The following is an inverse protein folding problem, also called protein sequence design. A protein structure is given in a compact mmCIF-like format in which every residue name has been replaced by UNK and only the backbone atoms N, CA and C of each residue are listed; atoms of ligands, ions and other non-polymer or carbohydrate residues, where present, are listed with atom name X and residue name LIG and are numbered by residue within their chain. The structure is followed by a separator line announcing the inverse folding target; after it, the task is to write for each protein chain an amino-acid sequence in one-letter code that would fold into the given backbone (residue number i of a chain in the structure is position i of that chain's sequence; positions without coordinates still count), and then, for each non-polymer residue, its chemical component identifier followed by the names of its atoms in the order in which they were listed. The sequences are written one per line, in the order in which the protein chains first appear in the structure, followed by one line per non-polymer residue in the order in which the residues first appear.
data_IF_543255715872
#
_entry.id   IF_543255715872
#
_cell.length_a   1.000
_cell.length_b   1.000
_cell.length_c   1.000
_cell.angle_alpha   90.00
_cell.angle_beta   90.00
_cell.angle_gamma   90.00
#
_symmetry.space_group_name_H-M   'P 1'
#
loop_
_entity.id
_entity.type
_entity.pdbx_description
1 polymer ?
#
# COMPACT_ATOMS: atom_id res chain seq x y z
N UNK A 1 -12.27 24.89 11.74
CA UNK A 1 -12.16 23.46 10.56
C UNK A 1 -13.20 23.80 9.37
N UNK A 2 -12.86 23.74 7.94
CA UNK A 2 -14.37 23.84 7.18
C UNK A 2 -14.01 22.10 6.70
N UNK A 3 -14.86 22.80 5.67
CA UNK A 3 -15.24 21.39 4.70
C UNK A 3 -14.07 20.96 3.33
N UNK A 4 -14.12 21.98 3.35
CA UNK A 4 -12.84 21.94 2.03
C UNK A 4 -11.73 21.13 2.80
N UNK A 5 -11.15 21.60 3.84
CA UNK A 5 -9.84 20.43 4.72
C UNK A 5 -10.23 19.14 4.61
N UNK A 6 -11.62 19.01 4.88
CA UNK A 6 -11.87 17.71 5.29
C UNK A 6 -12.03 16.87 3.48
N UNK A 7 -12.46 17.25 2.76
CA UNK A 7 -12.51 16.84 1.46
C UNK A 7 -11.08 16.53 0.90
N UNK A 8 -10.03 17.97 0.97
CA UNK A 8 -9.05 17.14 0.65
C UNK A 8 -8.34 15.86 1.39
N UNK A 9 -8.70 16.07 2.91
CA UNK A 9 -8.18 15.49 3.40
C UNK A 9 -8.36 13.90 3.15
N UNK A 10 -9.19 13.49 2.56
CA UNK A 10 -9.90 12.30 2.02
C UNK A 10 -9.43 11.97 1.11
N UNK A 11 -8.93 12.92 0.16
CA UNK A 11 -7.78 12.40 -1.01
C UNK A 11 -6.65 12.55 -0.80
N UNK A 12 -5.90 13.01 0.08
CA UNK A 12 -4.79 12.77 1.07
C UNK A 12 -4.54 11.43 1.30
N UNK A 13 -5.37 10.55 2.14
CA UNK A 13 -5.61 9.87 2.79
C UNK A 13 -5.24 8.05 1.65
N UNK A 14 -6.59 8.87 0.82
CA UNK A 14 -6.44 7.65 -0.19
C UNK A 14 -4.93 7.55 -0.89
N UNK A 15 -4.36 8.49 -1.51
CA UNK A 15 -2.99 9.02 -1.85
C UNK A 15 -1.89 8.33 -0.44
N UNK A 16 -2.10 8.72 0.43
CA UNK A 16 -0.86 8.10 1.05
C UNK A 16 -1.13 6.80 1.69
N UNK A 17 -2.47 6.11 1.93
CA UNK A 17 -2.77 4.71 1.52
C UNK A 17 -1.52 4.18 0.52
N UNK A 18 -1.57 4.25 -0.49
CA UNK A 18 -1.41 4.04 -1.83
C UNK A 18 0.27 4.10 -1.78
N UNK A 19 1.07 4.94 -0.87
CA UNK A 19 2.16 5.54 -0.92
C UNK A 19 2.54 4.20 0.00
N UNK A 20 1.75 4.54 0.83
CA UNK A 20 2.11 3.46 2.16
C UNK A 20 2.38 1.61 1.88
N UNK A 21 1.29 1.62 1.24
CA UNK A 21 1.79 0.44 0.01
C UNK A 21 2.96 0.07 -0.54
N UNK A 22 3.06 0.88 -1.07
CA UNK A 22 4.59 0.75 -1.86
C UNK A 22 5.29 0.40 -1.03
N UNK A 23 5.36 1.28 -0.36
CA UNK A 23 6.55 1.31 1.19
C UNK A 23 7.17 -0.04 1.26
N UNK A 24 5.62 -0.36 1.79
CA UNK A 24 5.26 -2.26 2.78
C UNK A 24 6.02 -3.04 1.56
N UNK A 25 5.48 -2.85 0.07
CA UNK A 25 6.25 -3.96 -0.67
C UNK A 25 7.94 -3.81 -0.71
N UNK A 26 8.30 -2.61 -0.63
CA UNK A 26 10.13 -2.05 -0.58
C UNK A 26 10.57 -2.89 0.71
N UNK A 27 9.71 -2.30 1.81
CA UNK A 27 10.38 -2.75 3.38
C UNK A 27 10.28 -4.44 3.20
N UNK A 28 9.04 -5.28 2.53
CA UNK A 28 8.86 -6.81 2.61
C UNK A 28 10.08 -7.05 1.62
N UNK A 29 10.70 -6.93 0.57
CA UNK A 29 11.48 -6.89 -0.23
C UNK A 29 12.56 -7.21 0.74
N UNK A 30 13.23 -5.52 1.15
CA UNK A 30 14.57 -5.86 1.87
C UNK A 30 14.40 -6.43 3.31
N UNK A 31 13.37 -7.24 3.70
CA UNK A 31 13.46 -7.85 4.98
C UNK A 31 13.84 -9.62 3.95
N UNK A 32 13.26 -9.44 3.14
CA UNK A 32 13.55 -10.81 2.57
C UNK A 32 14.96 -11.25 2.39
N UNK A 33 15.35 -10.16 1.44
CA UNK A 33 16.87 -9.94 1.37
C UNK A 33 17.67 -10.01 2.59
N UNK A 34 17.09 -9.74 3.49
CA UNK A 34 18.14 -9.78 4.63
C UNK A 34 17.73 -11.15 5.71
N UNK A 35 16.74 -11.92 5.58
CA UNK A 35 16.80 -13.23 5.93
C UNK A 35 16.06 -12.77 6.72
N UNK A 36 15.62 -11.92 6.84
CA UNK A 36 14.76 -11.54 8.38
C UNK A 36 12.85 -12.05 8.38
N UNK A 37 12.83 -12.64 7.23
CA UNK A 37 11.55 -13.13 6.75
C UNK A 37 11.67 -14.46 5.93
N UNK A 38 10.84 -15.28 5.62
CA UNK A 38 10.60 -16.05 5.07
C UNK A 38 10.30 -16.16 3.78
N UNK A 39 10.57 -16.96 2.71
CA UNK A 39 9.89 -16.48 1.30
C UNK A 39 8.60 -16.92 1.38
N UNK A 40 7.92 -17.56 1.82
CA UNK A 40 6.61 -17.84 2.26
C UNK A 40 6.09 -16.60 2.96
N UNK A 41 6.44 -16.04 4.18
CA UNK A 41 5.72 -14.75 4.47
C UNK A 41 6.37 -13.78 3.36
N UNK A 42 7.14 -13.69 2.96
CA UNK A 42 7.69 -12.80 1.46
C UNK A 42 6.57 -12.48 0.69
N UNK A 43 5.84 -14.15 0.10
CA UNK A 43 5.28 -13.79 -1.43
C UNK A 43 3.75 -13.47 -0.63
N UNK A 44 3.79 -14.47 0.73
CA UNK A 44 1.81 -13.69 1.40
C UNK A 44 1.38 -12.31 0.98
N UNK A 45 2.46 -11.61 1.51
CA UNK A 45 2.50 -10.28 2.29
C UNK A 45 2.58 -9.47 0.39
N UNK A 46 3.91 -9.70 -0.13
CA UNK A 46 3.60 -9.01 -1.13
C UNK A 46 2.39 -9.59 -2.44
N UNK A 47 1.93 -10.78 -2.46
CA UNK A 47 0.68 -10.88 -2.89
C UNK A 47 -0.24 -9.91 -1.97
N UNK A 48 -0.33 -10.15 -1.14
CA UNK A 48 -1.62 -9.13 -0.34
C UNK A 48 -1.72 -7.91 -0.79
N UNK A 49 -0.15 -7.16 -0.56
CA UNK A 49 -0.08 -5.86 -0.74
C UNK A 49 -0.27 -5.48 -2.47
N UNK A 50 0.23 -6.24 -3.02
CA UNK A 50 -0.45 -6.45 -4.74
C UNK A 50 -2.03 -5.98 -4.90
N UNK A 51 -2.36 -7.17 -4.03
CA UNK A 51 -3.68 -7.43 -4.64
C UNK A 51 -4.80 -5.66 -4.05
N UNK A 52 -4.21 -5.50 -2.91
CA UNK A 52 -4.83 -4.29 -2.59
C UNK A 52 -4.15 -3.05 -3.36
N UNK A 53 -2.91 -3.12 -3.88
CA UNK A 53 -2.85 -2.09 -4.93
C UNK A 53 -3.78 -2.17 -6.00
N UNK A 54 -3.68 -3.28 -6.08
CA UNK A 54 -4.65 -3.63 -7.91
C UNK A 54 -5.95 -3.24 -7.57
N UNK A 55 -6.73 -3.47 -6.61
CA UNK A 55 -7.92 -2.95 -6.13
C UNK A 55 -8.17 -1.65 -6.50
N UNK A 56 -7.54 -1.06 -5.38
CA UNK A 56 -7.29 0.70 -6.01
C UNK A 56 -7.51 0.96 -7.36
N UNK A 57 -6.48 0.55 -8.03
CA UNK A 57 -6.24 1.05 -9.47
C UNK A 57 -7.74 0.78 -9.91
N UNK A 58 -8.16 -0.42 -9.62
CA UNK A 58 -9.63 -0.56 -10.58
C UNK A 58 -10.69 0.13 -9.43
N UNK A 59 -10.70 0.84 -8.86
CA UNK A 59 -11.49 1.38 -8.15
C UNK A 59 -11.48 2.93 -9.04
N UNK A 60 -10.26 3.27 -8.96
CA UNK A 60 -9.67 4.58 -9.76
C UNK A 60 -10.10 4.82 -10.84
N UNK A 61 -9.87 3.85 -11.32
CA UNK A 61 -10.26 3.39 -13.08
C UNK A 61 -11.85 4.06 -13.82
N UNK A 62 -12.79 4.75 -12.65
CA UNK A 62 -13.68 4.94 -13.10
C UNK A 62 -14.11 6.48 -12.36
#
# INVERSE_FOLDING_TARGET
MNNDYLMGSKEVKNKNKEILLEVALTLNKELFNENKISYKMFKYTEENILKELKSRNLSGAH
#
